data_IF_914354894659
#
_entry.id   IF_914354894659
#
_cell.length_a   1.000
_cell.length_b   1.000
_cell.length_c   1.000
_cell.angle_alpha   90.00
_cell.angle_beta   90.00
_cell.angle_gamma   90.00
#
_symmetry.space_group_name_H-M   'P 1'
#
loop_
_entity.id
_entity.type
_entity.pdbx_description
1 polymer ?
#
# COMPACT_ATOMS: atom_id res chain seq x y z
N UNK A 1 -3.54 14.00 -40.63
CA UNK A 1 -3.10 12.83 -39.90
C UNK A 1 -2.19 13.05 -38.57
N UNK A 2 -3.45 12.90 -37.90
CA UNK A 2 -2.98 12.30 -36.19
C UNK A 2 -1.47 12.65 -35.29
N UNK A 3 -1.75 13.63 -34.60
CA UNK A 3 -0.71 14.08 -33.19
C UNK A 3 -0.68 13.11 -32.52
N UNK A 4 0.51 12.10 -32.26
CA UNK A 4 0.73 11.09 -31.22
C UNK A 4 0.89 11.76 -30.11
N UNK A 5 -0.01 11.90 -29.05
CA UNK A 5 -0.30 12.01 -27.65
C UNK A 5 0.55 10.84 -27.01
N UNK A 6 2.35 12.07 -26.75
CA UNK A 6 3.03 11.65 -25.83
C UNK A 6 2.28 11.95 -24.33
N UNK A 7 1.40 10.97 -23.91
CA UNK A 7 0.74 10.60 -22.44
C UNK A 7 1.89 10.34 -21.46
N UNK A 8 2.61 11.66 -21.27
CA UNK A 8 4.07 11.30 -20.18
C UNK A 8 3.36 11.98 -19.14
N UNK A 9 2.79 10.74 -17.90
CA UNK A 9 2.54 11.13 -16.47
C UNK A 9 4.24 11.52 -16.18
N UNK A 10 3.98 12.77 -15.93
CA UNK A 10 5.40 13.09 -15.09
C UNK A 10 4.91 12.90 -13.80
N UNK A 11 5.41 12.11 -12.94
CA UNK A 11 5.34 11.18 -11.66
C UNK A 11 6.70 11.76 -11.15
N UNK A 12 6.65 13.77 -11.13
CA UNK A 12 8.36 14.20 -10.59
C UNK A 12 7.05 14.78 -9.16
N UNK A 13 8.04 14.65 -8.24
CA UNK A 13 8.10 15.81 -6.84
C UNK A 13 9.04 16.86 -7.19
N UNK A 14 8.35 17.67 -6.31
CA UNK A 14 9.42 18.87 -6.00
C UNK A 14 10.24 18.83 -5.13
N UNK A 15 11.36 19.62 -5.38
CA UNK A 15 12.19 19.03 -4.37
C UNK A 15 12.05 19.18 -3.02
N UNK A 16 11.39 19.87 -2.54
CA UNK A 16 10.93 20.32 -1.32
C UNK A 16 10.22 19.35 -0.97
N UNK A 17 9.27 18.74 -1.58
CA UNK A 17 8.40 17.19 -1.25
C UNK A 17 9.38 16.07 -0.96
N UNK A 18 10.20 16.37 -1.26
CA UNK A 18 11.18 15.29 -1.69
C UNK A 18 12.35 15.22 -0.28
N UNK A 19 12.54 16.40 -0.20
CA UNK A 19 13.65 16.62 0.95
C UNK A 19 12.28 16.32 2.42
N UNK A 20 11.03 16.86 2.26
CA UNK A 20 9.89 16.59 3.98
C UNK A 20 10.54 14.76 3.77
N UNK A 21 9.82 14.29 2.45
CA UNK A 21 9.47 13.02 2.52
C UNK A 21 10.78 12.53 3.14
N UNK A 22 11.90 12.05 2.80
CA UNK A 22 12.97 11.46 3.15
C UNK A 22 13.20 11.94 4.76
N UNK A 23 13.20 13.00 4.78
CA UNK A 23 13.16 13.47 6.75
C UNK A 23 12.19 12.68 7.26
N UNK A 24 10.91 12.80 6.74
CA UNK A 24 9.87 12.05 7.52
C UNK A 24 10.39 10.15 7.58
N UNK A 25 10.70 9.49 6.15
CA UNK A 25 11.29 8.06 6.24
C UNK A 25 12.24 8.33 7.35
N UNK A 26 13.30 8.69 7.40
CA UNK A 26 14.28 8.53 7.77
C UNK A 26 13.90 8.73 8.99
N UNK A 27 13.34 9.57 10.07
CA UNK A 27 12.90 9.78 11.30
C UNK A 27 11.96 7.95 11.48
N UNK A 28 11.26 7.65 11.08
CA UNK A 28 10.37 6.97 11.10
C UNK A 28 11.28 5.35 10.86
N UNK A 29 12.39 5.52 9.99
CA UNK A 29 13.18 4.58 9.91
C UNK A 29 13.81 4.01 11.68
N UNK A 30 14.52 5.39 11.91
CA UNK A 30 15.83 5.44 12.96
C UNK A 30 14.34 5.10 14.42
N UNK A 31 12.69 5.52 14.51
CA UNK A 31 12.50 5.13 15.61
C UNK A 31 11.95 3.89 15.38
N UNK A 32 12.26 3.07 14.53
CA UNK A 32 11.53 1.37 14.42
C UNK A 32 12.51 0.31 13.70
N UNK A 33 13.81 0.69 14.28
CA UNK A 33 14.87 -0.26 13.76
C UNK A 33 14.45 -1.73 14.54
N UNK A 34 13.30 -1.98 15.21
CA UNK A 34 13.06 -3.43 15.23
C UNK A 34 12.68 -3.91 14.00
N UNK A 35 12.05 -3.13 13.05
CA UNK A 35 11.47 -3.75 12.05
C UNK A 35 12.33 -4.18 10.91
N UNK A 36 13.59 -3.53 10.97
CA UNK A 36 14.83 -3.91 10.15
C UNK A 36 16.19 -3.97 10.58
N UNK A 37 16.29 -5.31 10.93
CA UNK A 37 17.79 -4.93 11.80
C UNK A 37 18.38 -5.34 10.90
N UNK A 38 19.72 -4.71 10.81
CA UNK A 38 20.85 -4.78 10.38
C UNK A 38 20.98 -3.78 8.81
N UNK A 39 19.69 -3.08 8.51
CA UNK A 39 19.59 -2.55 7.21
C UNK A 39 20.20 -1.09 7.52
N UNK A 40 20.70 -0.58 7.02
CA UNK A 40 21.27 0.83 7.33
C UNK A 40 20.70 1.50 6.46
N UNK A 41 20.22 2.53 7.35
CA UNK A 41 19.16 3.96 6.19
C UNK A 41 20.21 4.58 4.93
N UNK A 42 21.69 4.60 5.56
CA UNK A 42 21.99 5.48 4.54
C UNK A 42 22.20 4.67 3.08
N UNK A 43 21.90 3.47 2.37
CA UNK A 43 21.57 2.74 1.83
C UNK A 43 20.60 2.34 1.53
N UNK A 44 19.57 2.87 2.14
CA UNK A 44 18.24 3.03 1.51
C UNK A 44 18.05 4.03 1.14
N UNK A 45 18.65 5.25 1.39
CA UNK A 45 18.39 6.56 0.64
C UNK A 45 19.06 7.33 -0.35
N UNK A 46 20.47 6.27 -0.11
CA UNK A 46 21.24 6.24 -1.63
C UNK A 46 20.14 5.34 -3.13
N UNK A 47 19.26 4.21 -2.41
CA UNK A 47 18.72 3.82 -3.86
C UNK A 47 17.67 4.75 -3.56
N UNK A 48 16.57 5.27 -2.95
CA UNK A 48 15.57 6.17 -2.89
C UNK A 48 16.07 7.10 -3.97
N UNK A 49 17.01 7.63 -3.60
CA UNK A 49 17.90 8.97 -4.57
C UNK A 49 17.89 8.90 -5.83
N UNK A 50 17.88 7.21 -6.22
CA UNK A 50 18.81 7.35 -7.70
C UNK A 50 16.59 6.61 -7.83
N UNK A 51 15.86 6.92 -7.27
CA UNK A 51 14.62 6.00 -8.03
C UNK A 51 13.71 6.73 -7.93
N UNK A 52 13.22 8.11 -8.76
CA UNK A 52 12.11 9.06 -8.74
C UNK A 52 10.68 8.61 -8.69
N UNK A 53 10.51 7.37 -9.55
CA UNK A 53 9.29 6.77 -9.49
C UNK A 53 8.89 6.34 -8.25
N UNK A 54 9.95 5.11 -7.57
CA UNK A 54 9.44 4.89 -6.79
C UNK A 54 8.89 5.42 -5.07
N UNK A 55 9.98 7.05 -5.66
CA UNK A 55 9.97 7.85 -4.25
C UNK A 55 8.62 9.12 -4.29
N UNK A 56 7.68 8.99 -5.89
CA UNK A 56 6.28 9.15 -6.33
C UNK A 56 5.65 8.59 -5.72
N UNK A 57 5.67 7.29 -5.89
CA UNK A 57 5.03 5.91 -4.86
C UNK A 57 5.05 5.76 -3.43
N UNK A 58 5.86 6.55 -2.39
CA UNK A 58 6.19 6.76 -1.40
C UNK A 58 5.53 7.80 -0.81
N UNK A 59 5.56 8.68 -1.59
CA UNK A 59 4.90 9.58 -1.77
C UNK A 59 3.34 10.07 -1.21
N UNK A 60 3.30 9.11 -2.52
CA UNK A 60 1.49 8.96 -2.27
C UNK A 60 1.18 7.89 -1.23
N UNK A 61 1.50 7.06 -0.79
CA UNK A 61 1.43 6.14 0.00
C UNK A 61 1.98 6.87 1.72
N UNK A 62 2.37 8.27 1.72
CA UNK A 62 3.10 9.20 2.90
C UNK A 62 1.65 9.94 3.07
N UNK A 63 1.19 10.97 2.17
CA UNK A 63 0.15 11.17 1.49
C UNK A 63 -1.43 11.14 1.94
N UNK A 64 -1.51 9.74 1.76
CA UNK A 64 -3.00 8.76 1.59
C UNK A 64 -2.95 8.15 3.44
N UNK A 65 -1.41 8.53 4.05
CA UNK A 65 -1.92 8.40 5.59
C UNK A 65 -1.05 6.87 5.92
N UNK A 66 -0.58 6.07 4.84
CA UNK A 66 0.04 4.88 4.75
C UNK A 66 1.61 5.18 5.63
N UNK A 67 2.16 5.80 6.34
CA UNK A 67 3.28 5.36 6.79
C UNK A 67 4.14 4.60 6.55
N UNK A 68 4.22 4.85 5.34
CA UNK A 68 5.56 3.68 4.81
C UNK A 68 6.64 3.25 5.41
N UNK A 69 7.10 2.06 5.42
CA UNK A 69 8.80 2.06 6.28
C UNK A 69 9.35 1.01 5.86
N UNK A 70 10.47 0.38 6.28
CA UNK A 70 11.63 -0.27 5.46
C UNK A 70 10.62 -1.81 6.28
N UNK A 71 10.44 -2.62 6.00
CA UNK A 71 10.05 -4.03 6.47
C UNK A 71 10.88 -5.43 5.84
N UNK A 72 12.16 -4.90 5.66
CA UNK A 72 12.89 -6.02 4.58
C UNK A 72 13.78 -6.09 3.32
N UNK A 73 14.39 -6.74 2.85
CA UNK A 73 15.60 -6.03 2.15
C UNK A 73 15.81 -8.11 1.02
N UNK A 74 15.58 -7.57 0.20
CA UNK A 74 15.43 -8.92 -0.84
C UNK A 74 16.71 -8.89 -1.58
N UNK A 75 17.63 -9.78 -0.84
CA UNK A 75 19.07 -9.94 -1.50
C UNK A 75 19.38 -10.10 -2.80
N UNK A 76 18.49 -11.03 -3.60
CA UNK A 76 18.71 -11.25 -4.71
C UNK A 76 18.64 -10.09 -5.98
N UNK A 77 17.42 -9.61 -5.42
CA UNK A 77 17.09 -7.96 -6.27
C UNK A 77 18.11 -6.89 -6.16
N UNK A 78 18.17 -7.13 -4.40
CA UNK A 78 18.94 -6.04 -4.05
C UNK A 78 17.65 -4.53 -3.90
N UNK A 79 16.67 -5.25 -3.64
CA UNK A 79 15.69 -4.23 -3.53
C UNK A 79 15.02 -3.76 -2.14
N UNK A 80 14.60 -2.72 -1.13
CA UNK A 80 14.07 -2.75 -0.06
C UNK A 80 12.62 -2.97 0.18
N UNK A 81 11.78 -3.70 0.75
CA UNK A 81 10.87 -3.63 0.68
C UNK A 81 9.94 -2.39 2.01
N UNK A 82 9.28 -1.73 0.85
CA UNK A 82 8.36 -0.82 2.22
C UNK A 82 6.84 -1.61 1.76
N UNK A 83 6.28 -1.29 3.22
CA UNK A 83 4.96 -1.45 3.17
C UNK A 83 4.20 -0.02 4.36
N UNK A 84 3.01 -0.07 4.16
CA UNK A 84 2.32 0.81 4.78
C UNK A 84 1.88 0.25 6.61
N UNK A 85 2.82 0.95 7.07
CA UNK A 85 2.96 1.02 8.58
C UNK A 85 2.40 1.41 10.07
N UNK A 86 1.13 2.14 9.37
CA UNK A 86 0.01 2.92 9.80
C UNK A 86 -0.27 2.18 11.00
N UNK A 87 -0.63 2.46 12.07
CA UNK A 87 -1.34 1.71 12.92
C UNK A 87 -2.83 1.07 12.31
N UNK A 88 -3.52 1.60 12.04
CA UNK A 88 -4.79 1.53 11.19
C UNK A 88 -4.98 1.56 9.63
N UNK A 89 -5.35 0.72 8.98
CA UNK A 89 -5.63 0.66 7.55
C UNK A 89 -5.62 2.54 7.30
N UNK A 90 -5.26 3.36 6.23
CA UNK A 90 -4.84 4.30 5.57
C UNK A 90 -5.92 5.08 5.36
N UNK A 91 -6.46 6.07 6.18
CA UNK A 91 -7.57 6.54 6.19
C UNK A 91 -8.43 7.21 4.94
N UNK A 92 -7.06 7.64 3.93
CA UNK A 92 -7.44 8.32 2.78
C UNK A 92 -7.33 7.26 1.70
N UNK A 93 -7.87 5.99 1.97
CA UNK A 93 -7.52 4.69 1.07
C UNK A 93 -9.08 3.91 1.78
N UNK A 94 -9.84 4.42 2.58
CA UNK A 94 -10.70 3.63 3.16
C UNK A 94 -12.21 3.67 2.30
N UNK A 95 -13.19 3.09 2.44
CA UNK A 95 -14.90 2.72 2.08
C UNK A 95 -14.70 3.12 0.75
N UNK A 96 -13.67 1.69 -0.07
CA UNK A 96 -14.18 1.45 -1.00
C UNK A 96 -13.99 -0.12 -1.48
N UNK A 97 -14.65 -0.14 -2.39
CA UNK A 97 -14.88 -1.75 -3.13
C UNK A 97 -13.15 -2.25 -3.53
N UNK A 98 -13.20 -3.66 -3.95
CA UNK A 98 -11.89 -4.12 -4.20
C UNK A 98 -11.33 -3.82 -5.63
N UNK A 99 -12.45 -4.17 -7.10
CA UNK A 99 -11.92 -3.29 -7.96
C UNK A 99 -12.81 -2.76 -8.80
N UNK A 100 -12.21 -2.17 -10.22
CA UNK A 100 -13.10 -1.38 -11.20
C UNK A 100 -14.32 -1.97 -11.38
N UNK A 101 -14.50 -3.99 -11.80
CA UNK A 101 -15.67 -4.60 -12.00
C UNK A 101 -16.88 -4.58 -10.93
N UNK A 102 -16.20 -4.32 -9.71
CA UNK A 102 -16.61 -4.49 -8.81
C UNK A 102 -17.75 -2.77 -8.18
N UNK A 103 -17.12 -1.76 -8.66
CA UNK A 103 -17.33 -0.63 -8.83
C UNK A 103 -18.24 -0.23 -9.70
N UNK A 104 -18.29 -1.04 -10.87
CA UNK A 104 -19.23 -0.69 -12.22
C UNK A 104 -20.89 -1.18 -11.53
N UNK A 105 -20.84 -2.50 -10.52
CA UNK A 105 -21.60 -3.39 -10.80
C UNK A 105 -22.42 -2.62 -10.33
N UNK A 106 -22.76 -1.97 -8.95
CA UNK A 106 -23.32 -1.39 -8.20
C UNK A 106 -24.05 -0.18 -8.93
N UNK A 107 -25.58 -0.08 -8.59
CA UNK A 107 -25.76 0.86 -9.51
C UNK A 107 -26.57 2.13 -8.55
N UNK A 108 -26.23 1.94 -6.99
CA UNK A 108 -26.59 2.75 -5.56
C UNK A 108 -25.46 2.87 -5.12
N UNK A 109 -25.24 3.89 -4.62
CA UNK A 109 -24.31 4.43 -3.05
C UNK A 109 -23.03 4.07 -3.88
N UNK A 110 -22.52 4.14 -5.15
CA UNK A 110 -21.02 3.94 -5.83
C UNK A 110 -19.80 4.93 -4.85
N UNK A 111 -18.96 3.72 -3.95
CA UNK A 111 -17.79 4.38 -3.80
C UNK A 111 -17.27 4.92 -4.83
N UNK A 112 -16.24 6.59 -3.63
CA UNK A 112 -15.28 7.14 -5.06
C UNK A 112 -14.30 6.26 -5.22
N UNK A 113 -14.12 5.36 -5.17
CA UNK A 113 -12.95 4.41 -5.91
C UNK A 113 -13.01 3.09 -5.51
N UNK A 114 -11.72 2.18 -5.82
CA UNK A 114 -11.68 0.76 -5.75
C UNK A 114 -10.12 0.84 -5.50
N UNK A 115 -10.22 -0.20 -4.88
CA UNK A 115 -8.48 -0.65 -3.91
C UNK A 115 -7.47 -1.04 -4.90
N UNK A 116 -7.98 -1.57 -6.19
CA UNK A 116 -6.72 -1.98 -7.04
C UNK A 116 -6.58 -1.00 -7.72
N UNK A 117 -7.15 -0.16 -8.27
CA UNK A 117 -6.97 1.03 -8.87
C UNK A 117 -6.47 2.58 -8.36
N UNK A 118 -6.42 2.45 -7.09
CA UNK A 118 -5.53 3.50 -6.38
C UNK A 118 -4.37 3.09 -5.84
N UNK A 119 -4.35 1.65 -5.90
CA UNK A 119 -3.05 0.96 -5.54
C UNK A 119 -2.18 1.08 -6.96
N UNK A 120 -2.67 0.98 -8.45
CA UNK A 120 -1.85 1.64 -9.37
C UNK A 120 -1.73 2.29 -9.52
N UNK A 121 -2.82 3.33 -9.66
CA UNK A 121 -2.38 4.70 -9.87
C UNK A 121 -1.29 5.30 -8.67
N UNK A 122 -0.98 4.78 -7.67
CA UNK A 122 0.26 4.99 -6.88
C UNK A 122 1.46 4.49 -6.86
N UNK A 123 1.47 3.62 -7.80
CA UNK A 123 2.71 2.69 -8.49
C UNK A 123 2.98 1.43 -7.36
N UNK A 124 1.83 1.22 -6.56
CA UNK A 124 1.98 0.33 -5.44
C UNK A 124 1.09 -1.24 -5.44
N UNK A 125 1.70 -2.25 -4.76
CA UNK A 125 0.83 -3.01 -5.12
C UNK A 125 0.03 -3.33 -3.77
N UNK A 126 -1.33 -3.73 -3.89
CA UNK A 126 -1.81 -4.70 -2.30
C UNK A 126 -1.27 -5.23 -2.05
N UNK A 127 -0.66 -5.82 -0.72
CA UNK A 127 -0.05 -6.98 0.35
C UNK A 127 -0.99 -8.01 -0.31
N UNK A 128 -0.70 -9.42 -0.29
CA UNK A 128 -0.87 -10.43 -0.17
C UNK A 128 -1.36 -10.93 1.26
N UNK A 129 -2.09 -11.80 1.59
CA UNK A 129 -2.39 -12.34 3.01
C UNK A 129 -1.18 -12.78 3.81
N UNK A 130 -0.14 -13.66 2.94
CA UNK A 130 1.19 -13.68 3.60
C UNK A 130 2.01 -12.93 4.19
N UNK A 131 1.71 -11.55 3.33
CA UNK A 131 2.43 -10.34 3.20
C UNK A 131 2.00 -9.81 4.73
N UNK A 132 0.43 -9.91 4.30
CA UNK A 132 -0.18 -8.86 5.87
C UNK A 132 0.07 -9.86 6.95
N UNK A 133 0.11 -11.28 6.75
CA UNK A 133 0.74 -11.95 8.38
C UNK A 133 2.26 -11.67 8.53
N UNK A 134 3.13 -11.39 7.70
CA UNK A 134 4.65 -10.81 7.86
C UNK A 134 4.59 -9.35 8.69
N UNK A 135 3.61 -8.13 8.01
CA UNK A 135 3.79 -7.14 8.58
C UNK A 135 3.13 -7.05 10.40
N UNK A 136 1.87 -8.16 10.95
CA UNK A 136 1.38 -8.44 11.67
C UNK A 136 2.93 -8.88 12.72
N UNK A 137 3.94 -9.20 11.99
CA UNK A 137 5.22 -9.87 13.17
C UNK A 137 5.99 -8.44 13.79
N UNK A 138 5.78 -7.38 12.98
CA UNK A 138 6.67 -6.60 13.11
C UNK A 138 5.67 -5.44 13.93
N UNK A 139 4.57 -5.75 14.54
CA UNK A 139 3.45 -4.70 15.56
C UNK A 139 2.17 -4.99 15.37
N UNK A 140 1.54 -4.47 15.98
CA UNK A 140 -0.34 -4.35 15.82
C UNK A 140 -0.66 -3.62 14.95
N UNK A 141 -1.76 -4.15 13.95
CA UNK A 141 -1.76 -3.53 12.92
C UNK A 141 -3.33 -3.88 12.22
N UNK A 142 -3.96 -2.86 11.74
CA UNK A 142 -5.46 -2.96 11.67
C UNK A 142 -6.47 -3.67 13.16
N UNK A 143 -6.18 -3.15 14.21
CA UNK A 143 -6.98 -3.73 15.86
C UNK A 143 -8.37 -3.18 15.43
N UNK A 144 -8.41 -2.09 14.59
CA UNK A 144 -9.80 -1.30 14.81
C UNK A 144 -10.61 -1.46 13.26
N UNK A 145 -9.72 -1.69 12.19
CA UNK A 145 -10.08 -1.64 10.36
C UNK A 145 -10.00 -2.97 10.32
N UNK A 146 -9.96 -2.65 8.88
CA UNK A 146 -9.55 -4.47 8.03
C UNK A 146 -8.77 -3.58 6.51
N UNK A 147 -7.95 -4.14 6.16
CA UNK A 147 -7.41 -4.19 4.72
C UNK A 147 -8.17 -5.03 3.96
N UNK A 148 -8.09 -5.15 2.81
CA UNK A 148 -8.43 -5.47 1.42
C UNK A 148 -7.13 -6.62 1.18
N UNK A 149 -6.81 -7.45 0.64
CA UNK A 149 -5.45 -8.13 0.50
C UNK A 149 -5.82 -8.61 -1.28
N UNK A 150 -4.38 -9.18 -1.56
CA UNK A 150 -4.43 -9.70 -2.98
C UNK A 150 -5.46 -10.52 -3.44
N UNK A 151 -6.75 -10.39 -3.64
CA UNK A 151 -7.47 -12.01 -3.85
C UNK A 151 -6.85 -12.55 -5.21
N UNK A 152 -7.11 -14.12 -5.06
CA UNK A 152 -6.38 -14.95 -6.11
C UNK A 152 -7.73 -15.11 -7.00
N UNK A 153 -7.40 -14.86 -8.26
CA UNK A 153 -8.08 -15.04 -9.52
C UNK A 153 -9.42 -16.05 -9.51
N UNK A 154 -9.61 -17.11 -8.63
CA UNK A 154 -10.39 -18.43 -9.00
C UNK A 154 -11.75 -17.69 -8.13
N UNK A 155 -10.84 -16.73 -6.72
CA UNK A 155 -11.71 -16.40 -5.76
C UNK A 155 -12.87 -15.22 -6.67
N UNK A 156 -12.23 -14.54 -7.53
CA UNK A 156 -12.60 -13.16 -7.69
C UNK A 156 -13.45 -13.60 -8.47
N UNK A 157 -13.03 -14.68 -9.64
CA UNK A 157 -14.00 -15.05 -10.55
C UNK A 157 -15.49 -15.45 -10.43
N UNK A 158 -15.75 -15.91 -9.30
CA UNK A 158 -16.61 -16.30 -8.66
C UNK A 158 -17.56 -14.81 -7.74
N UNK A 159 -16.75 -13.69 -8.04
CA UNK A 159 -17.33 -12.36 -7.14
C UNK A 159 -16.96 -11.89 -5.86
N UNK A 160 -16.06 -13.04 -5.25
CA UNK A 160 -15.09 -12.53 -3.99
C UNK A 160 -14.19 -11.74 -4.11
N UNK A 161 -13.84 -11.58 -2.75
CA UNK A 161 -12.61 -10.16 -2.65
C UNK A 161 -12.33 -11.04 -0.30
N UNK A 162 -10.65 -10.93 -0.55
CA UNK A 162 -10.53 -11.25 0.91
C UNK A 162 -10.17 -9.71 0.95
N UNK A 163 -10.06 -10.01 2.71
CA UNK A 163 -9.06 -9.15 3.31
C UNK A 163 -9.10 -9.77 4.54
N UNK A 164 -8.26 -8.67 5.76
CA UNK A 164 -7.64 -9.29 6.54
C UNK A 164 -7.93 -8.36 7.63
N UNK A 165 -8.10 -8.92 9.41
CA UNK A 165 -8.25 -7.83 10.09
C UNK A 165 -6.96 -8.56 11.39
N UNK A 166 -7.02 -7.97 12.38
CA UNK A 166 -6.52 -8.23 13.90
C UNK A 166 -7.11 -8.35 14.65
N UNK A 167 -7.48 -9.70 15.52
CA UNK A 167 -8.57 -9.62 16.65
C UNK A 167 -7.98 -10.58 17.44
N UNK A 168 -8.24 -10.60 19.10
CA UNK A 168 -7.68 -11.28 19.81
C UNK A 168 -6.24 -11.89 19.50
N UNK A 169 -5.18 -11.06 19.27
CA UNK A 169 -3.64 -11.08 19.05
C UNK A 169 -4.05 -12.23 17.87
N UNK A 170 -4.70 -12.82 16.74
CA UNK A 170 -4.78 -13.20 15.57
C UNK A 170 -4.86 -12.45 14.49
N UNK A 171 -4.42 -12.64 13.46
CA UNK A 171 -4.91 -12.45 11.96
C UNK A 171 -5.92 -13.60 11.41
N UNK A 172 -6.79 -12.91 11.29
CA UNK A 172 -7.83 -13.45 10.36
C UNK A 172 -8.42 -12.90 8.94
N UNK A 173 -8.66 -13.93 7.94
CA UNK A 173 -8.60 -13.57 6.83
C UNK A 173 -10.39 -14.11 6.50
N UNK A 174 -10.98 -13.09 5.79
CA UNK A 174 -12.33 -13.52 5.58
C UNK A 174 -12.45 -13.12 4.02
N UNK A 175 -13.82 -13.19 3.88
CA UNK A 175 -14.29 -12.90 2.59
C UNK A 175 -15.28 -12.00 2.38
N UNK A 176 -15.59 -11.02 1.21
CA UNK A 176 -17.32 -10.44 1.04
C UNK A 176 -16.73 -10.93 -0.68
N UNK A 177 -18.20 -10.22 -0.96
CA UNK A 177 -18.61 -10.06 -2.46
C UNK A 177 -17.60 -8.81 -2.63
N UNK A 178 -17.18 -8.24 -4.14
CA UNK A 178 -16.14 -7.62 -4.43
C UNK A 178 -16.15 -6.07 -4.28
N UNK A 179 -17.25 -5.97 -4.49
CA UNK A 179 -18.29 -4.98 -4.33
C UNK A 179 -19.05 -4.32 -3.11
N UNK A 180 -18.46 -4.78 -2.00
CA UNK A 180 -19.13 -4.75 -0.86
C UNK A 180 -17.92 -3.50 -0.61
N UNK A 181 -18.24 -2.30 0.31
CA UNK A 181 -17.04 -1.64 0.80
C UNK A 181 -17.93 -1.43 2.76
N UNK A 182 -16.82 -1.00 3.44
CA UNK A 182 -17.06 -0.51 4.68
C UNK A 182 -16.38 0.81 5.04
N UNK A 183 -17.16 1.37 5.81
CA UNK A 183 -16.03 2.78 6.62
C UNK A 183 -14.94 2.56 7.10
N UNK A 184 -14.61 1.27 7.95
CA UNK A 184 -13.32 0.77 8.38
C UNK A 184 -12.33 0.11 7.81
N UNK A 185 -13.02 -0.25 6.23
CA UNK A 185 -12.40 -0.81 5.25
C UNK A 185 -11.67 -0.20 4.25
N UNK A 186 -10.02 -0.41 4.19
CA UNK A 186 -8.84 -0.06 3.28
C UNK A 186 -8.49 -1.13 2.42
N UNK A 187 -6.60 -0.22 2.51
CA UNK A 187 -6.13 -1.60 1.65
C UNK A 187 -4.49 -0.78 2.29
N UNK A 188 -3.30 -1.78 2.06
CA UNK A 188 -1.88 -1.49 2.85
C UNK A 188 -1.24 -1.94 1.37
N UNK A 189 -0.47 -0.98 1.01
CA UNK A 189 0.54 -0.72 -0.14
C UNK A 189 1.48 -1.72 0.36
N UNK A 190 2.40 -1.69 -0.71
CA UNK A 190 3.56 -2.27 -1.14
C UNK A 190 4.30 -1.53 -2.03
N UNK A 191 5.76 -1.40 -1.65
CA UNK A 191 6.35 -0.66 -3.34
C UNK A 191 8.03 -1.92 -2.65
N UNK A 192 8.65 -2.04 -3.99
CA UNK A 192 10.07 -1.90 -3.98
C UNK A 192 10.86 -1.41 -4.42
N UNK A 193 12.13 -0.89 -4.02
CA UNK A 193 13.04 0.35 -4.00
C UNK A 193 14.06 -0.47 -4.01
#
# INVERSE_FOLDING_TARGET
MTKKNKNSNNKELSAEKFEELLKALKTRFEKNMNRHKGIKWAKVQSKLEANTEKLWSLYEMERTGGEPDVVGFEKKSGEYIFYDCSAESPKGRRSICYDREALESRKEHKPKNNAVDMAAAMGIELLTEKQYRELQKLGEFDTKTSSWVKTPAEIRKLGGALFCDRRYDNVFVYHNGAESYYGSRGFRGLVRV
#
